data_IF_107040622163
#
_entry.id   IF_107040622163
#
_cell.length_a   1.000
_cell.length_b   1.000
_cell.length_c   1.000
_cell.angle_alpha   90.00
_cell.angle_beta   90.00
_cell.angle_gamma   90.00
#
_symmetry.space_group_name_H-M   'P 1'
#
loop_
_entity.id
_entity.type
_entity.pdbx_description
1 polymer ?
#
# COMPACT_ATOMS: atom_id res chain seq x y z
N UNK A 1 1.50 -5.37 -0.74
CA UNK A 1 2.06 -6.36 0.33
C UNK A 1 2.99 -7.54 -0.53
N UNK A 2 1.96 -8.04 -1.76
CA UNK A 2 3.37 -8.79 -2.58
C UNK A 2 4.28 -7.93 -3.07
N UNK A 3 4.02 -7.16 -3.83
CA UNK A 3 5.02 -5.43 -4.41
C UNK A 3 6.06 -5.85 -3.33
N UNK A 4 5.74 -5.40 -1.57
CA UNK A 4 6.54 -5.05 -1.29
C UNK A 4 7.57 -6.47 -0.39
N UNK A 5 7.07 -7.55 -0.63
CA UNK A 5 7.20 -8.44 -0.32
C UNK A 5 8.38 -9.16 -1.11
N UNK A 6 8.51 -8.72 -2.64
CA UNK A 6 9.24 -8.50 -3.45
C UNK A 6 10.51 -7.42 -3.40
N UNK A 7 10.07 -6.49 -3.15
CA UNK A 7 11.10 -5.58 -3.32
C UNK A 7 12.28 -6.03 -2.14
N UNK A 8 11.87 -6.49 -0.90
CA UNK A 8 12.82 -7.07 0.09
C UNK A 8 13.79 -7.82 -0.39
N UNK A 9 13.18 -8.48 -1.32
CA UNK A 9 13.64 -9.68 -2.59
C UNK A 9 14.91 -9.00 -3.54
N UNK A 10 14.61 -7.92 -4.05
CA UNK A 10 14.64 -7.82 -5.35
C UNK A 10 14.98 -6.34 -5.41
N UNK A 11 14.93 -5.50 -4.90
CA UNK A 11 15.10 -4.06 -4.55
C UNK A 11 17.00 -3.73 -4.69
N UNK A 12 17.43 -2.65 -5.45
CA UNK A 12 18.83 -2.24 -5.29
C UNK A 12 19.11 -1.51 -4.42
N UNK A 13 17.89 -0.06 -4.27
CA UNK A 13 18.25 0.44 -3.29
C UNK A 13 17.69 0.19 -1.63
N UNK A 14 18.42 0.58 -0.71
CA UNK A 14 18.23 0.12 0.46
C UNK A 14 17.24 1.07 0.98
N UNK A 15 17.00 2.56 0.65
CA UNK A 15 15.75 3.30 0.87
C UNK A 15 14.60 2.35 0.40
N UNK A 16 14.02 1.37 -0.94
CA UNK A 16 13.24 0.57 -1.38
C UNK A 16 13.23 -0.51 -0.85
N UNK A 17 14.18 -0.91 0.05
CA UNK A 17 13.83 -1.85 0.55
C UNK A 17 12.98 -1.52 2.56
N UNK A 18 13.95 -0.53 2.81
CA UNK A 18 13.25 -0.09 3.94
C UNK A 18 11.87 0.73 3.75
N UNK A 19 11.36 1.16 2.94
CA UNK A 19 10.07 1.30 2.50
C UNK A 19 9.33 0.16 2.65
N UNK A 20 9.52 -0.48 1.55
CA UNK A 20 8.57 -1.86 1.71
C UNK A 20 8.38 -2.78 3.23
N UNK A 21 9.44 -2.26 3.87
CA UNK A 21 9.42 -3.19 5.19
C UNK A 21 8.72 -2.32 6.07
N UNK A 22 8.54 -0.77 5.96
CA UNK A 22 7.47 -0.31 5.88
C UNK A 22 6.25 -0.27 6.17
N UNK A 23 6.02 -0.47 4.65
CA UNK A 23 4.53 -0.95 3.51
C UNK A 23 3.98 -2.53 4.67
N UNK A 24 5.37 -3.60 4.55
CA UNK A 24 4.36 -4.45 5.35
C UNK A 24 3.73 -4.67 6.55
N UNK A 25 4.85 -3.85 7.61
CA UNK A 25 4.62 -3.98 8.75
C UNK A 25 3.25 -3.13 9.11
N UNK A 26 2.94 -1.65 8.55
CA UNK A 26 1.73 -1.04 8.83
C UNK A 26 0.59 -1.42 8.02
N UNK A 27 0.83 -2.09 6.81
CA UNK A 27 -0.55 -2.62 6.03
C UNK A 27 -0.82 -4.49 6.30
N UNK A 28 0.09 -4.60 7.22
CA UNK A 28 -0.07 -6.05 8.23
C UNK A 28 -0.81 -5.94 9.31
N UNK A 29 -1.08 -5.16 10.29
CA UNK A 29 -1.66 -4.61 10.88
C UNK A 29 -3.21 -3.71 11.01
N UNK A 30 -2.93 -3.19 9.55
CA UNK A 30 -4.62 -2.54 9.19
C UNK A 30 -5.47 -3.79 8.65
N UNK A 31 -4.77 -4.84 7.96
CA UNK A 31 -5.27 -5.88 7.28
C UNK A 31 -6.12 -6.86 8.58
N UNK A 32 -5.01 -6.79 9.43
CA UNK A 32 -5.41 -7.60 10.70
C UNK A 32 -6.56 -6.71 11.17
N UNK A 33 -6.78 -5.34 11.66
CA UNK A 33 -7.94 -4.81 12.18
C UNK A 33 -9.00 -4.97 11.18
N UNK A 34 -9.05 -5.07 10.00
CA UNK A 34 -10.18 -5.05 9.36
C UNK A 34 -10.57 -6.51 8.79
N UNK A 35 -9.77 -7.33 9.31
CA UNK A 35 -10.15 -8.08 9.56
C UNK A 35 -11.39 -9.09 10.75
N UNK A 36 -10.55 -8.52 11.57
CA UNK A 36 -11.30 -8.01 13.26
C UNK A 36 -13.24 -7.65 12.82
N UNK A 37 -12.41 -6.64 12.19
CA UNK A 37 -14.25 -5.44 11.23
C UNK A 37 -15.24 -6.61 11.30
N UNK A 38 -14.22 -6.97 9.88
CA UNK A 38 -15.42 -7.76 8.75
C UNK A 38 -15.80 -9.08 10.09
N UNK A 39 -15.03 -10.05 10.85
CA UNK A 39 -15.75 -10.99 11.71
C UNK A 39 -17.02 -10.36 12.33
N UNK A 40 -16.84 -9.18 12.99
CA UNK A 40 -17.41 -8.80 14.08
C UNK A 40 -19.27 -8.40 13.34
N UNK A 41 -18.85 -8.17 12.22
CA UNK A 41 -20.19 -7.42 11.15
C UNK A 41 -20.59 -8.60 10.27
N UNK A 42 -20.09 -9.83 10.59
CA UNK A 42 -20.16 -10.53 10.05
C UNK A 42 -20.38 -10.53 8.04
N UNK A 43 -19.18 -9.48 7.89
CA UNK A 43 -19.26 -9.38 6.52
C UNK A 43 -18.35 -10.66 6.26
N UNK A 44 -18.41 -10.98 4.72
CA UNK A 44 -17.62 -11.94 4.07
C UNK A 44 -16.83 -10.86 3.54
N UNK A 45 -15.20 -10.44 3.16
CA UNK A 45 -14.36 -10.59 2.89
C UNK A 45 -14.38 -10.56 1.01
N UNK A 46 -14.47 -9.35 0.51
CA UNK A 46 -14.34 -10.01 -0.72
C UNK A 46 -12.84 -10.22 -1.14
N UNK A 47 -12.43 -11.60 -1.40
CA UNK A 47 -11.37 -12.10 -1.87
C UNK A 47 -11.10 -11.80 -3.48
N UNK A 48 -10.98 -10.71 -3.75
CA UNK A 48 -10.24 -10.39 -5.19
C UNK A 48 -8.67 -11.10 -5.29
N UNK A 49 -8.64 -12.16 -5.64
CA UNK A 49 -7.26 -12.61 -5.89
C UNK A 49 -7.31 -12.37 -7.37
N UNK A 50 -7.28 -11.42 -7.58
CA UNK A 50 -6.73 -10.87 -8.80
C UNK A 50 -5.65 -10.61 -8.99
N UNK A 51 -4.77 -11.28 -9.93
CA UNK A 51 -3.31 -11.08 -10.44
C UNK A 51 -2.89 -10.07 -10.49
N UNK A 52 -2.43 -9.50 -9.69
CA UNK A 52 -1.94 -7.48 -9.24
C UNK A 52 -1.22 -7.73 -10.49
N UNK A 53 -1.44 -6.70 -11.95
CA UNK A 53 -0.32 -6.97 -12.73
C UNK A 53 0.63 -6.15 -12.52
N UNK A 54 0.33 -4.83 -11.76
CA UNK A 54 1.13 -4.42 -10.86
C UNK A 54 2.25 -5.15 -10.63
N UNK A 55 2.22 -6.35 -9.37
CA UNK A 55 3.04 -7.12 -8.72
C UNK A 55 4.00 -8.06 -10.28
N UNK A 56 2.98 -8.68 -10.97
CA UNK A 56 3.62 -9.40 -12.16
C UNK A 56 4.60 -8.48 -13.15
N UNK A 57 4.41 -7.32 -13.27
CA UNK A 57 5.01 -6.42 -14.15
C UNK A 57 6.93 -6.21 -12.97
N UNK A 58 6.96 -6.61 -11.78
CA UNK A 58 8.20 -6.03 -11.38
C UNK A 58 9.02 -7.79 -11.10
N UNK A 59 8.56 -8.72 -11.34
CA UNK A 59 8.76 -10.44 -11.96
C UNK A 59 10.23 -10.09 -12.64
N UNK A 60 10.30 -9.75 -13.76
CA UNK A 60 11.40 -9.55 -14.51
C UNK A 60 12.17 -8.14 -14.26
N UNK A 61 11.62 -7.75 -13.22
CA UNK A 61 13.19 -6.48 -13.28
C UNK A 61 13.82 -6.65 -12.16
N UNK A 62 15.36 -6.27 -12.46
CA UNK A 62 15.98 -5.74 -11.28
C UNK A 62 16.98 -4.14 -11.44
N UNK A 63 17.76 -4.49 -10.29
CA UNK A 63 18.47 -3.11 -10.27
C UNK A 63 17.28 -2.06 -9.58
N UNK A 64 17.73 -1.07 -10.61
CA UNK A 64 17.05 0.48 -10.59
C UNK A 64 15.79 0.49 -11.33
N UNK A 65 15.41 -0.74 -12.45
CA UNK A 65 14.25 -0.86 -13.07
C UNK A 65 13.37 -1.14 -12.39
N UNK A 66 13.89 -2.27 -11.12
CA UNK A 66 12.77 -2.96 -10.38
C UNK A 66 12.57 -1.50 -9.52
N UNK A 67 13.30 -0.87 -8.70
CA UNK A 67 13.06 0.19 -8.19
C UNK A 67 11.95 0.96 -8.28
N UNK A 68 11.98 1.42 -9.84
CA UNK A 68 11.44 2.21 -10.32
C UNK A 68 9.91 2.05 -10.77
N UNK A 69 9.86 0.50 -11.00
CA UNK A 69 8.64 -0.26 -11.34
C UNK A 69 7.21 -0.53 -9.81
N UNK A 70 8.57 -1.12 -9.06
CA UNK A 70 8.44 -1.38 -7.20
C UNK A 70 7.14 0.61 -7.15
N UNK A 71 8.32 1.75 -7.10
CA UNK A 71 7.19 3.44 -6.62
C UNK A 71 6.47 3.21 -8.03
N UNK A 72 5.97 2.84 -9.10
CA UNK A 72 5.21 2.62 -9.70
C UNK A 72 3.83 2.23 -8.93
N UNK A 73 4.01 0.79 -8.89
CA UNK A 73 2.58 -0.19 -8.43
C UNK A 73 2.76 0.41 -6.43
N UNK A 74 3.61 0.85 -5.80
CA UNK A 74 3.37 1.01 -4.52
C UNK A 74 3.60 2.44 -4.10
N UNK A 75 4.51 3.25 -5.15
CA UNK A 75 4.67 4.71 -4.79
C UNK A 75 3.68 5.85 -4.96
N UNK A 76 3.82 7.42 -4.72
CA UNK A 76 2.98 8.28 -4.28
C UNK A 76 1.53 8.45 -5.05
N UNK A 77 1.30 7.91 -6.78
CA UNK A 77 0.57 7.17 -7.27
C UNK A 77 -0.58 6.90 -6.25
N UNK A 78 -0.32 5.18 -5.83
CA UNK A 78 -0.78 4.20 -5.75
C UNK A 78 -1.12 4.81 -4.06
N UNK A 79 -1.00 5.40 -3.32
CA UNK A 79 -1.03 6.16 -2.01
C UNK A 79 -1.95 7.41 -2.20
N UNK A 80 -1.72 8.45 -3.12
CA UNK A 80 -2.77 8.89 -3.46
C UNK A 80 -4.34 8.40 -3.58
N UNK A 81 -4.59 7.64 -4.65
CA UNK A 81 -5.54 6.81 -4.82
C UNK A 81 -6.52 6.18 -3.50
N UNK A 82 -5.22 5.57 -2.41
CA UNK A 82 -5.75 4.99 -1.32
C UNK A 82 -6.45 6.02 -0.31
N UNK A 83 -5.68 7.07 -0.52
CA UNK A 83 -6.29 8.32 0.75
C UNK A 83 -7.42 8.40 -0.04
N UNK A 84 -7.89 9.09 -1.39
CA UNK A 84 -9.00 9.23 -1.63
C UNK A 84 -10.21 8.12 -1.54
N UNK A 85 -9.92 7.39 -1.66
CA UNK A 85 -10.58 5.77 -0.85
C UNK A 85 -11.23 6.12 0.28
N UNK A 86 -10.23 5.72 1.15
CA UNK A 86 -10.14 6.22 2.54
C UNK A 86 -11.00 7.70 3.09
N UNK A 87 -10.85 8.65 2.77
CA UNK A 87 -11.80 9.66 3.08
C UNK A 87 -13.34 9.65 2.44
N UNK A 88 -13.22 9.01 1.21
CA UNK A 88 -14.43 8.50 0.76
C UNK A 88 -15.13 7.60 1.63
N UNK A 89 -14.81 6.76 2.16
CA UNK A 89 -15.68 5.62 2.93
C UNK A 89 -15.48 6.63 4.83
N UNK A 90 -14.36 7.31 5.23
CA UNK A 90 -14.82 8.15 6.21
C UNK A 90 -15.70 9.24 6.41
N UNK A 91 -16.24 9.70 4.93
CA UNK A 91 -16.92 10.84 4.94
C UNK A 91 -18.63 10.19 4.34
N UNK A 92 -18.58 9.12 3.80
CA UNK A 92 -19.72 8.47 3.26
C UNK A 92 -20.10 7.51 3.19
N UNK A 93 -19.27 6.52 4.18
CA UNK A 93 -19.60 5.11 4.25
C UNK A 93 -20.64 4.91 4.98
N UNK A 94 -21.41 3.79 4.73
CA UNK A 94 -22.65 3.42 5.61
C UNK A 94 -22.11 3.11 6.68
N UNK A 95 -21.25 2.28 7.63
CA UNK A 95 -21.19 1.31 7.99
C UNK A 95 -20.33 1.93 9.07
N UNK A 96 -20.80 2.41 10.83
CA UNK A 96 -19.90 2.80 11.31
C UNK A 96 -18.42 2.50 11.83
N UNK A 97 -18.45 1.34 11.92
CA UNK A 97 -17.14 0.47 12.06
C UNK A 97 -15.95 0.72 11.10
N UNK A 98 -16.30 0.81 9.62
CA UNK A 98 -15.59 1.05 8.42
C UNK A 98 -14.93 2.63 8.02
N UNK A 99 -16.09 3.20 8.55
CA UNK A 99 -16.08 4.62 8.58
C UNK A 99 -15.05 5.35 9.64
N UNK A 100 -14.96 4.56 11.27
CA UNK A 100 -14.04 4.91 11.99
C UNK A 100 -12.59 4.28 11.40
N UNK A 101 -12.36 2.81 10.90
CA UNK A 101 -11.37 2.52 10.45
C UNK A 101 -10.69 3.45 9.41
N UNK A 102 -11.49 3.64 8.25
CA UNK A 102 -11.03 4.91 7.27
C UNK A 102 -10.68 5.76 7.79
N UNK A 103 -11.28 6.39 8.73
CA UNK A 103 -10.37 7.27 9.11
C UNK A 103 -9.51 7.21 9.88
N UNK A 104 -9.06 6.10 10.41
CA UNK A 104 -7.78 5.88 11.69
C UNK A 104 -6.59 6.05 10.64
N UNK A 105 -7.32 5.44 9.51
CA UNK A 105 -5.75 5.04 8.34
C UNK A 105 -5.25 6.01 7.71
N UNK A 106 -5.91 7.35 8.09
CA UNK A 106 -5.49 8.48 6.91
C UNK A 106 -4.35 8.91 7.27
N UNK A 107 -3.86 9.01 8.64
CA UNK A 107 -2.27 9.57 8.69
C UNK A 107 -1.78 8.52 8.38
N UNK A 108 -1.39 7.52 8.59
CA UNK A 108 -0.49 6.81 8.11
C UNK A 108 -0.62 6.73 6.77
N UNK A 109 -1.63 6.75 5.35
CA UNK A 109 -1.30 6.64 4.54
C UNK A 109 -0.84 8.08 3.54
N UNK A 110 -0.84 9.18 4.82
CA UNK A 110 -0.71 10.53 4.03
C UNK A 110 1.07 10.03 4.82
N UNK A 111 1.17 9.66 5.86
CA UNK A 111 2.90 9.29 5.79
C UNK A 111 3.35 8.40 4.98
N UNK A 112 3.41 7.31 4.32
CA UNK A 112 3.26 6.39 3.53
C UNK A 112 3.81 7.20 1.99
N UNK A 113 2.70 8.54 1.66
CA UNK A 113 2.74 9.52 0.45
C UNK A 113 3.76 10.12 0.93
N UNK A 114 4.37 10.80 1.43
CA UNK A 114 5.20 11.41 2.29
C UNK A 114 6.71 10.61 1.79
N UNK A 115 6.91 9.83 2.46
CA UNK A 115 7.50 8.91 2.15
C UNK A 115 7.78 8.24 0.68
N UNK A 116 6.96 7.50 -0.14
CA UNK A 116 7.10 7.41 -1.23
C UNK A 116 7.62 8.59 -2.22
N UNK A 117 6.97 10.05 -2.33
CA UNK A 117 7.66 11.09 -2.45
C UNK A 117 8.93 11.32 -2.68
N UNK A 118 9.42 11.27 -1.37
CA UNK A 118 10.96 11.26 -1.06
C UNK A 118 11.82 10.52 -1.54
N UNK A 119 10.87 9.28 -1.52
CA UNK A 119 12.00 8.26 -2.33
C UNK A 119 11.44 8.36 -3.94
N UNK A 120 10.83 8.75 -4.37
CA UNK A 120 10.60 9.18 -5.95
C UNK A 120 11.42 9.67 -6.63
N UNK A 121 12.19 10.91 -5.59
CA UNK A 121 13.16 11.96 -5.94
C UNK A 121 14.84 11.42 -5.89
N UNK A 122 14.80 10.62 -4.65
CA UNK A 122 15.88 9.85 -4.78
C UNK A 122 16.19 8.57 -5.67
N UNK A 123 15.30 8.26 -6.19
CA UNK A 123 15.32 6.92 -7.13
C UNK A 123 15.32 7.85 -8.46
N UNK A 124 14.88 8.84 -8.77
CA UNK A 124 14.95 9.62 -9.68
C UNK A 124 14.20 8.82 -10.57
N UNK A 125 12.67 8.70 -10.29
CA UNK A 125 12.16 8.38 -11.60
C UNK A 125 11.15 9.15 -10.97
N UNK A 126 10.88 8.88 -12.85
CA UNK A 126 9.26 10.33 -13.08
C UNK A 126 8.18 10.36 -12.34
#
# INVERSE_FOLDING_TARGET
MQASQLALKQAQSADVRAFAKRMLADHGKANARLNEIAARQRMKPQAEQISDPDVDALRGKAGRDFDVAYLAAAGPGAHRKAIALFEGEARNGRRAPLRAFATSMLPTLEHHLSMAQALQRKVGAP
#
